data_IF_405053198847
#
_entry.id   IF_405053198847
#
_cell.length_a   1.000
_cell.length_b   1.000
_cell.length_c   1.000
_cell.angle_alpha   90.00
_cell.angle_beta   90.00
_cell.angle_gamma   90.00
#
_symmetry.space_group_name_H-M   'P 1'
#
loop_
_entity.id
_entity.type
_entity.pdbx_description
1 polymer ?
#
# COMPACT_ATOMS: atom_id res chain seq x y z
N UNK A 1 -20.21 -18.75 6.01
CA UNK A 1 -19.86 -19.32 5.39
C UNK A 1 -18.78 -18.01 4.86
N UNK A 2 -17.37 -18.54 4.89
CA UNK A 2 -16.37 -17.69 4.53
C UNK A 2 -15.83 -18.40 2.53
N UNK A 3 -16.52 -17.07 1.84
CA UNK A 3 -17.08 -17.09 0.80
C UNK A 3 -14.87 -17.80 0.37
N UNK A 4 -15.03 -18.09 -0.90
CA UNK A 4 -13.71 -18.35 -1.82
C UNK A 4 -12.84 -17.33 -1.40
N UNK A 5 -11.87 -17.58 -0.47
CA UNK A 5 -10.16 -16.60 -0.86
C UNK A 5 -10.06 -16.60 -1.83
N UNK A 6 -8.97 -15.35 -2.02
CA UNK A 6 -8.22 -15.31 -3.33
C UNK A 6 -6.63 -16.07 -3.09
N UNK A 7 -6.96 -17.56 -2.76
CA UNK A 7 -5.55 -18.30 -2.15
C UNK A 7 -5.13 -17.34 -1.17
N UNK A 8 -5.37 -16.42 -0.83
CA UNK A 8 -4.45 -15.32 -0.12
C UNK A 8 -3.03 -14.91 -0.91
N UNK A 9 -3.87 -14.93 -2.46
CA UNK A 9 -2.51 -14.16 -2.92
C UNK A 9 -2.56 -12.46 -3.19
N UNK A 10 -1.70 -12.00 -3.37
CA UNK A 10 -0.97 -11.01 -3.17
C UNK A 10 -1.02 -9.91 -4.61
N UNK A 11 -1.78 -9.03 -4.89
CA UNK A 11 -1.44 -8.47 -6.15
C UNK A 11 -0.60 -7.29 -5.97
N UNK A 12 0.50 -6.80 -6.80
CA UNK A 12 1.44 -6.47 -6.53
C UNK A 12 1.95 -5.62 -8.10
N UNK A 13 1.95 -4.41 -8.07
CA UNK A 13 2.38 -3.93 -9.32
C UNK A 13 3.58 -2.60 -8.87
N UNK A 14 5.17 -3.20 -9.47
CA UNK A 14 5.97 -2.21 -9.28
C UNK A 14 5.92 -1.32 -10.00
N UNK A 15 6.26 0.18 -9.60
CA UNK A 15 6.11 1.73 -10.18
C UNK A 15 7.85 1.83 -11.05
N UNK A 16 7.57 1.76 -12.55
CA UNK A 16 8.55 2.18 -13.34
C UNK A 16 8.67 4.11 -13.95
N UNK A 17 7.62 4.25 -13.91
CA UNK A 17 7.48 5.95 -13.85
C UNK A 17 6.60 6.51 -12.96
N UNK A 18 6.25 8.01 -12.62
CA UNK A 18 5.58 8.21 -11.73
C UNK A 18 4.16 8.35 -11.56
N UNK A 19 3.33 7.32 -11.99
CA UNK A 19 2.23 6.36 -11.77
C UNK A 19 1.92 5.45 -10.40
N UNK A 20 2.10 5.76 -9.70
CA UNK A 20 2.17 5.70 -8.01
C UNK A 20 0.36 5.26 -7.58
N UNK A 21 -0.42 6.97 -8.52
CA UNK A 21 -1.86 6.72 -8.35
C UNK A 21 -2.68 5.44 -8.77
N UNK A 22 -2.18 4.96 -10.34
CA UNK A 22 -2.37 3.72 -10.83
C UNK A 22 -2.33 2.64 -10.26
N UNK A 23 -1.01 2.04 -9.31
CA UNK A 23 -0.56 1.33 -8.89
C UNK A 23 -1.54 1.24 -7.47
N UNK A 24 -1.54 2.41 -6.92
CA UNK A 24 -2.08 2.39 -5.83
C UNK A 24 -3.84 1.57 -5.64
N UNK A 25 -4.55 2.41 -6.65
CA UNK A 25 -5.79 2.28 -6.78
C UNK A 25 -5.83 0.57 -7.40
N UNK A 26 -5.48 0.38 -8.50
CA UNK A 26 -5.20 -1.37 -8.92
C UNK A 26 -5.08 -2.41 -7.59
N UNK A 27 -4.03 -2.18 -6.50
CA UNK A 27 -4.09 -2.48 -5.53
C UNK A 27 -5.29 -2.47 -4.38
N UNK A 28 -5.96 -1.22 -4.08
CA UNK A 28 -7.25 -1.46 -3.37
C UNK A 28 -7.83 -2.17 -3.78
N UNK A 29 -8.07 -2.62 -5.25
CA UNK A 29 -9.06 -3.74 -6.21
C UNK A 29 -8.28 -4.95 -6.14
N UNK A 30 -7.04 -5.24 -6.20
CA UNK A 30 -5.96 -6.55 -5.99
C UNK A 30 -6.25 -6.84 -7.57
N UNK A 31 -6.30 -6.25 -7.68
CA UNK A 31 -5.99 -6.33 -9.64
C UNK A 31 -5.64 -5.71 -10.41
N UNK A 32 -5.22 -5.25 -12.00
CA UNK A 32 -4.81 -4.59 -13.09
C UNK A 32 -6.50 -4.17 -13.54
N UNK A 33 -7.39 -3.26 -12.98
CA UNK A 33 -8.32 -2.67 -13.28
C UNK A 33 -8.35 -1.69 -13.74
N UNK A 34 -7.20 -0.94 -13.77
CA UNK A 34 -7.30 0.57 -14.47
C UNK A 34 -5.94 0.66 -14.88
N UNK A 35 -5.76 1.33 -16.01
CA UNK A 35 -4.89 1.66 -16.51
C UNK A 35 -4.28 3.50 -16.63
N UNK A 36 -3.18 4.19 -16.95
CA UNK A 36 -2.82 5.55 -16.70
C UNK A 36 -3.76 5.85 -18.29
N UNK A 37 -3.98 5.54 -19.11
CA UNK A 37 -5.21 5.86 -19.91
C UNK A 37 -6.17 6.23 -19.05
N UNK A 38 -6.76 5.54 -18.54
CA UNK A 38 -8.38 5.10 -17.63
C UNK A 38 -8.46 6.21 -16.22
N UNK A 39 -7.54 6.24 -15.83
CA UNK A 39 -7.06 7.75 -14.63
C UNK A 39 -7.38 9.69 -15.12
N UNK A 40 -6.56 8.93 -16.83
CA UNK A 40 -6.01 9.93 -17.16
C UNK A 40 -7.57 11.28 -17.96
N UNK A 41 -8.50 9.63 -18.64
CA UNK A 41 -9.73 10.16 -18.85
C UNK A 41 -10.86 10.52 -17.37
N UNK A 42 -10.83 10.12 -17.03
CA UNK A 42 -11.46 10.24 -15.36
C UNK A 42 -10.97 11.83 -15.12
N UNK A 43 -9.47 12.35 -15.18
CA UNK A 43 -9.02 13.82 -14.66
C UNK A 43 -9.28 14.09 -15.53
N UNK A 44 -9.57 14.13 -17.05
CA UNK A 44 -10.12 15.13 -17.62
C UNK A 44 -11.56 15.11 -18.00
N UNK A 45 -12.50 14.34 -17.61
CA UNK A 45 -14.23 14.60 -17.75
C UNK A 45 -14.11 15.18 -16.40
N UNK A 46 -13.25 15.24 -14.67
CA UNK A 46 -13.03 16.05 -13.90
C UNK A 46 -12.80 17.71 -14.04
N UNK A 47 -11.86 17.69 -14.98
CA UNK A 47 -11.49 19.26 -15.76
C UNK A 47 -12.43 19.83 -16.01
N UNK A 48 -13.07 19.08 -17.39
CA UNK A 48 -14.04 19.78 -17.87
C UNK A 48 -15.69 19.95 -17.24
N UNK A 49 -15.75 19.34 -16.24
CA UNK A 49 -17.10 19.38 -15.29
C UNK A 49 -16.52 20.77 -14.25
N UNK A 50 -15.54 20.41 -13.44
CA UNK A 50 -15.26 21.85 -12.93
C UNK A 50 -15.37 23.35 -13.61
N UNK A 51 -14.71 23.15 -15.26
CA UNK A 51 -14.93 24.20 -15.86
C UNK A 51 -16.14 24.41 -16.19
N UNK A 52 -16.89 23.87 -16.17
CA UNK A 52 -18.72 23.73 -16.63
C UNK A 52 -19.48 24.35 -15.47
N UNK A 53 -19.31 24.01 -14.38
CA UNK A 53 -20.03 24.44 -13.45
C UNK A 53 -19.10 26.06 -12.74
N UNK A 54 -18.13 26.35 -13.15
CA UNK A 54 -17.56 27.54 -13.15
C UNK A 54 -18.23 28.83 -14.35
N UNK A 55 -18.05 28.31 -15.64
CA UNK A 55 -18.96 29.23 -16.51
C UNK A 55 -20.06 29.52 -16.29
N UNK A 56 -20.66 28.48 -15.16
CA UNK A 56 -22.11 28.73 -14.95
C UNK A 56 -22.43 29.57 -13.58
N UNK A 57 -21.46 29.64 -13.04
CA UNK A 57 -21.74 30.37 -11.80
C UNK A 57 -20.88 31.80 -11.64
N UNK A 58 -20.02 32.22 -12.65
CA UNK A 58 -19.45 33.73 -12.80
C UNK A 58 -19.37 34.08 -14.00
N UNK A 59 -19.92 35.32 -14.46
CA UNK A 59 -19.42 35.70 -15.33
C UNK A 59 -18.16 36.44 -15.01
N UNK A 60 -17.28 36.70 -16.04
CA UNK A 60 -15.69 37.40 -16.05
C UNK A 60 -14.79 36.64 -15.30
N UNK A 61 -14.92 35.51 -14.81
CA UNK A 61 -13.34 35.20 -14.19
C UNK A 61 -12.59 33.83 -14.94
N UNK A 62 -11.11 34.51 -15.52
CA UNK A 62 -10.25 33.83 -16.32
C UNK A 62 -10.10 32.37 -15.04
N UNK A 63 -10.36 31.66 -15.88
CA UNK A 63 -10.28 30.10 -14.65
C UNK A 63 -8.67 30.05 -14.54
N UNK A 64 -8.36 29.80 -13.32
CA UNK A 64 -7.45 29.13 -13.34
C UNK A 64 -7.45 27.78 -13.39
N UNK A 65 -6.52 27.32 -14.43
CA UNK A 65 -7.05 25.62 -15.02
C UNK A 65 -7.27 24.94 -13.99
N UNK A 66 -8.11 24.34 -13.39
CA UNK A 66 -7.56 22.70 -12.44
C UNK A 66 -7.18 21.50 -13.43
N UNK A 67 -5.77 21.31 -12.86
CA UNK A 67 -5.25 20.14 -13.51
C UNK A 67 -5.13 18.93 -12.24
N UNK A 68 -6.26 18.49 -12.83
CA UNK A 68 -6.59 16.91 -11.82
C UNK A 68 -5.18 16.13 -12.10
N UNK A 69 -4.54 16.16 -13.41
CA UNK A 69 -3.16 15.20 -13.45
C UNK A 69 -2.10 16.60 -13.39
N UNK A 70 -1.00 16.54 -13.04
CA UNK A 70 0.10 16.83 -13.17
C UNK A 70 0.78 16.22 -14.57
N UNK A 71 1.65 17.20 -14.80
CA UNK A 71 2.84 16.85 -16.34
C UNK A 71 3.54 15.41 -15.59
N UNK A 72 3.75 15.56 -14.56
CA UNK A 72 5.13 14.89 -14.11
C UNK A 72 3.68 13.12 -13.57
N UNK A 73 2.67 13.28 -14.04
CA UNK A 73 1.93 11.74 -13.99
C UNK A 73 1.40 11.53 -12.36
N UNK A 74 1.05 13.38 -11.59
CA UNK A 74 0.17 12.44 -10.22
C UNK A 74 -0.84 13.11 -10.69
N UNK A 75 -1.87 12.61 -9.86
CA UNK A 75 -3.24 11.96 -9.92
C UNK A 75 -3.85 13.23 -8.59
N UNK A 76 -4.73 13.74 -8.98
CA UNK A 76 -5.18 14.34 -7.77
C UNK A 76 -6.37 13.33 -6.60
N UNK A 77 -6.33 13.86 -5.62
CA UNK A 77 -7.38 12.67 -4.97
C UNK A 77 -8.69 12.55 -5.49
N UNK A 78 -9.25 13.72 -6.13
CA UNK A 78 -10.39 13.79 -6.67
C UNK A 78 -11.03 12.75 -7.65
N UNK A 79 -9.75 12.37 -8.39
CA UNK A 79 -9.35 11.37 -9.38
C UNK A 79 -9.94 9.87 -8.71
N UNK A 80 -9.03 9.28 -7.77
CA UNK A 80 -8.61 8.16 -6.93
C UNK A 80 -10.10 8.02 -6.23
N UNK A 81 -11.30 9.20 -6.06
CA UNK A 81 -12.02 9.30 -5.61
C UNK A 81 -13.32 8.93 -6.61
N UNK A 82 -13.26 9.17 -7.90
CA UNK A 82 -14.54 9.22 -8.91
C UNK A 82 -13.77 7.38 -9.26
N UNK A 83 -12.65 7.15 -9.44
CA UNK A 83 -12.06 5.72 -10.04
C UNK A 83 -13.15 5.10 -8.86
N UNK A 84 -12.82 4.74 -8.12
CA UNK A 84 -13.20 4.05 -6.76
C UNK A 84 -14.53 3.95 -6.94
N UNK A 85 -15.48 5.22 -6.86
CA UNK A 85 -16.76 5.36 -7.02
C UNK A 85 -17.48 4.16 -7.55
N UNK A 86 -16.67 4.17 -8.66
CA UNK A 86 -17.52 2.67 -9.60
C UNK A 86 -17.33 1.78 -9.31
N UNK A 87 -16.82 1.20 -8.19
CA UNK A 87 -16.62 0.36 -7.40
C UNK A 87 -17.80 0.19 -6.03
N UNK A 88 -18.60 0.80 -5.97
CA UNK A 88 -18.83 1.42 -4.52
C UNK A 88 -18.16 1.36 -3.17
N UNK A 89 -16.95 1.96 -3.58
CA UNK A 89 -15.85 2.54 -2.76
C UNK A 89 -15.79 3.61 -2.20
N UNK A 90 -15.56 4.10 -1.31
CA UNK A 90 -15.52 5.77 -1.00
C UNK A 90 -14.02 5.91 -0.02
N UNK A 91 -13.67 6.44 -0.49
CA UNK A 91 -12.60 7.06 0.39
C UNK A 91 -12.41 8.38 1.43
N UNK A 92 -12.18 8.38 2.56
CA UNK A 92 -12.68 9.16 4.01
C UNK A 92 -11.65 9.53 4.13
N UNK A 93 -11.40 11.17 4.79
CA UNK A 93 -10.00 11.43 5.23
C UNK A 93 -10.27 10.77 6.93
N UNK A 94 -8.80 10.11 7.27
CA UNK A 94 -8.70 9.76 8.41
C UNK A 94 -9.20 10.65 9.46
N UNK A 95 -9.64 12.25 9.71
CA UNK A 95 -9.07 12.74 10.38
C UNK A 95 -10.63 13.42 10.68
N UNK A 96 -12.01 12.63 9.49
CA UNK A 96 -13.14 12.56 9.73
C UNK A 96 -13.69 12.20 11.02
N UNK A 97 -15.51 12.46 11.69
CA UNK A 97 -15.47 12.16 12.68
C UNK A 97 -16.35 10.70 11.97
N UNK A 98 -16.12 10.46 11.05
CA UNK A 98 -16.88 9.07 10.32
C UNK A 98 -15.61 8.15 10.84
N UNK A 99 -14.88 8.37 10.71
CA UNK A 99 -12.96 7.60 11.02
C UNK A 99 -12.64 7.56 12.25
N UNK A 100 -13.50 8.17 13.05
CA UNK A 100 -12.61 8.02 14.67
C UNK A 100 -12.76 6.82 15.47
N UNK A 101 -13.68 5.32 14.93
CA UNK A 101 -13.27 4.07 15.12
C UNK A 101 -12.31 3.79 14.66
N UNK A 102 -11.68 3.82 13.57
CA UNK A 102 -10.72 3.07 12.74
C UNK A 102 -9.61 4.03 13.62
N UNK A 103 -9.55 5.68 14.02
CA UNK A 103 -8.14 6.37 15.03
C UNK A 103 -7.92 5.44 15.72
N UNK A 104 -8.82 4.71 16.43
CA UNK A 104 -8.58 3.95 17.97
C UNK A 104 -8.10 2.45 17.45
N UNK A 105 -8.65 1.67 16.40
CA UNK A 105 -8.80 0.16 16.29
C UNK A 105 -8.71 0.05 14.60
N UNK A 106 -7.80 0.27 14.40
CA UNK A 106 -7.06 0.41 12.73
C UNK A 106 -7.65 -0.80 12.09
N UNK A 107 -7.69 -2.27 12.48
CA UNK A 107 -8.03 -3.62 12.21
C UNK A 107 -9.23 -3.62 11.72
N UNK A 108 -10.26 -3.12 12.49
CA UNK A 108 -11.78 -2.66 11.62
C UNK A 108 -12.39 -2.78 10.02
N UNK A 109 -11.01 -1.84 9.72
CA UNK A 109 -11.02 -0.96 7.95
C UNK A 109 -10.18 -2.72 6.98
N UNK A 110 -10.61 -2.22 6.38
CA UNK A 110 -9.83 -3.00 4.81
C UNK A 110 -8.87 -2.59 4.12
N UNK A 111 -8.84 -1.16 4.03
CA UNK A 111 -8.16 -0.61 3.04
C UNK A 111 -7.88 0.75 3.58
N UNK A 112 -6.23 1.14 3.33
CA UNK A 112 -5.70 2.95 4.01
C UNK A 112 -5.24 2.90 2.24
N UNK A 113 -5.17 4.72 2.21
CA UNK A 113 -4.73 4.83 1.09
C UNK A 113 -3.74 6.41 1.68
N UNK A 114 -2.36 6.11 1.44
CA UNK A 114 -1.31 7.36 1.76
C UNK A 114 -0.90 8.28 0.98
N UNK A 115 -0.63 9.55 1.38
CA UNK A 115 -0.17 10.45 0.24
C UNK A 115 0.51 11.42 1.13
N UNK A 116 1.61 11.36 0.75
CA UNK A 116 2.99 12.66 0.86
C UNK A 116 3.85 13.10 -0.79
N UNK A 117 3.89 14.23 -0.72
CA UNK A 117 4.46 14.69 -1.51
C UNK A 117 4.82 14.29 -3.21
N UNK A 118 3.36 13.84 -3.33
CA UNK A 118 3.48 13.36 -4.55
C UNK A 118 3.66 11.84 -5.17
N UNK A 119 3.87 10.91 -4.38
CA UNK A 119 3.57 9.71 -3.92
C UNK A 119 2.37 8.97 -3.28
N UNK A 120 1.62 7.86 -3.85
CA UNK A 120 0.60 7.65 -3.29
C UNK A 120 0.94 5.96 -3.31
N UNK A 121 -0.02 5.54 -2.24
CA UNK A 121 0.61 3.75 -1.98
C UNK A 121 -1.16 3.62 -1.07
N UNK A 122 -0.59 2.10 -0.78
CA UNK A 122 -2.25 1.78 -0.30
C UNK A 122 -1.42 0.76 0.63
N UNK A 123 -2.22 0.62 2.14
CA UNK A 123 -2.01 -0.51 2.99
C UNK A 123 -3.25 -1.19 2.82
N UNK A 124 -3.65 -2.61 2.86
CA UNK A 124 -4.45 -3.00 2.87
C UNK A 124 -4.74 -4.52 3.48
N UNK A 125 -5.61 -5.20 3.75
CA UNK A 125 -6.15 -6.46 4.37
C UNK A 125 -6.36 -7.07 3.35
N UNK A 126 -5.33 -8.26 3.33
CA UNK A 126 -5.77 -9.58 2.65
C UNK A 126 -5.82 -10.34 3.56
N UNK A 127 -6.60 -11.19 3.48
CA UNK A 127 -6.92 -13.14 3.99
C UNK A 127 -6.78 -12.49 5.48
N UNK A 128 -6.98 -11.59 5.74
CA UNK A 128 -6.79 -11.20 7.27
C UNK A 128 -5.79 -10.42 8.25
N UNK A 129 -4.61 -10.47 7.25
CA UNK A 129 -3.24 -9.92 7.13
C UNK A 129 -3.02 -8.08 6.52
N UNK A 130 -2.28 -7.36 7.12
CA UNK A 130 -2.17 -6.60 6.69
C UNK A 130 -0.89 -6.41 5.64
N UNK A 131 -0.87 -5.75 4.63
CA UNK A 131 0.41 -5.24 3.88
C UNK A 131 0.34 -3.99 3.21
N UNK A 132 1.48 -3.52 3.39
CA UNK A 132 2.09 -2.38 2.51
C UNK A 132 2.27 -2.63 0.90
N UNK A 133 1.43 -1.99 0.25
CA UNK A 133 1.52 -2.52 -0.85
C UNK A 133 2.33 -0.71 -1.84
N UNK A 134 3.41 -0.34 -1.35
CA UNK A 134 4.13 1.00 -1.98
C UNK A 134 4.97 0.07 -3.16
N UNK A 135 4.19 1.21 -4.22
CA UNK A 135 4.67 0.30 -5.89
C UNK A 135 6.11 0.96 -5.67
N UNK A 136 6.79 1.19 -5.09
CA UNK A 136 8.47 1.77 -4.98
C UNK A 136 8.77 0.55 -4.31
N UNK A 137 8.17 -0.35 -3.77
CA UNK A 137 8.86 -1.62 -2.98
C UNK A 137 8.61 -3.09 -3.84
N UNK A 138 9.81 -3.81 -3.85
CA UNK A 138 9.79 -5.04 -4.91
C UNK A 138 9.17 -6.12 -4.81
N UNK A 139 7.92 -5.58 -3.81
CA UNK A 139 7.10 -6.68 -3.19
C UNK A 139 6.37 -6.11 -1.80
N UNK A 140 5.11 -6.27 -1.68
CA UNK A 140 4.37 -6.12 -0.67
C UNK A 140 5.01 -6.80 1.05
N UNK A 141 5.15 -5.27 1.55
CA UNK A 141 6.04 -5.65 2.99
C UNK A 141 4.45 -6.38 3.97
N UNK A 142 4.74 -7.13 4.61
CA UNK A 142 3.68 -7.87 5.56
C UNK A 142 3.59 -6.89 6.97
N UNK A 143 2.71 -6.56 7.16
CA UNK A 143 2.82 -5.36 8.34
C UNK A 143 1.62 -5.94 9.65
N UNK A 144 2.23 -6.44 10.55
CA UNK A 144 1.69 -7.49 11.44
C UNK A 144 0.72 -5.98 12.31
N UNK A 145 -0.41 -7.02 13.50
CA UNK A 145 -1.17 -6.29 13.54
C UNK A 145 -1.71 -5.15 14.51
N UNK A 146 -0.47 -5.69 15.57
CA UNK A 146 0.32 -4.34 16.47
C UNK A 146 1.03 -3.57 15.74
N UNK A 147 1.68 -3.61 14.76
CA UNK A 147 2.64 -2.60 14.05
C UNK A 147 1.61 -1.52 13.13
N UNK A 148 0.07 -2.02 13.21
CA UNK A 148 -0.31 -1.39 11.86
C UNK A 148 -0.47 0.17 12.72
N UNK A 149 -1.70 0.15 14.24
CA UNK A 149 -1.23 1.39 14.45
C UNK A 149 0.10 2.21 14.76
N UNK A 150 0.97 1.71 15.17
CA UNK A 150 2.48 2.06 15.38
C UNK A 150 2.98 3.03 13.89
N UNK A 151 2.52 2.16 13.00
CA UNK A 151 2.92 3.13 11.47
C UNK A 151 2.09 3.51 11.14
N UNK A 152 0.51 3.60 11.21
CA UNK A 152 -0.02 4.69 10.81
C UNK A 152 0.30 5.96 11.59
N UNK A 153 0.55 5.70 13.19
CA UNK A 153 0.80 6.98 13.70
C UNK A 153 2.36 7.84 13.25
N UNK A 154 2.50 6.91 13.15
CA UNK A 154 4.51 7.92 12.44
C UNK A 154 3.98 8.17 10.79
N UNK A 155 3.00 7.69 10.10
CA UNK A 155 2.57 8.07 8.86
C UNK A 155 2.33 9.91 9.26
N UNK A 156 1.08 9.75 10.07
CA UNK A 156 0.37 11.07 10.46
C UNK A 156 1.84 12.13 11.45
N UNK A 157 2.64 11.36 11.79
CA UNK A 157 3.73 12.20 12.39
C UNK A 157 5.11 13.01 11.51
N UNK A 158 5.19 11.73 10.40
CA UNK A 158 5.69 12.64 9.34
C UNK A 158 5.00 13.71 8.31
N UNK A 159 3.64 13.70 8.76
CA UNK A 159 2.38 14.82 7.90
C UNK A 159 2.09 13.96 6.70
N UNK A 160 2.04 12.53 6.31
CA UNK A 160 0.90 11.71 5.46
C UNK A 160 -0.34 12.57 5.33
N UNK A 161 -0.86 12.22 4.27
CA UNK A 161 -2.17 12.61 4.70
C UNK A 161 -2.92 10.93 4.24
N UNK A 162 -3.60 10.30 5.20
CA UNK A 162 -3.97 9.07 5.58
C UNK A 162 -5.53 9.62 4.93
N UNK A 163 -6.22 8.41 4.10
CA UNK A 163 -7.75 7.84 3.94
C UNK A 163 -7.78 6.74 4.07
N UNK A 164 -9.24 6.43 4.59
CA UNK A 164 -9.65 5.00 5.19
C UNK A 164 -10.64 4.55 3.31
N UNK A 165 -10.42 3.60 3.00
CA UNK A 165 -11.48 3.29 1.89
C UNK A 165 -12.69 2.42 2.45
N UNK A 166 -13.83 2.30 2.34
CA UNK A 166 -14.68 1.65 3.18
C UNK A 166 -15.96 1.33 1.64
N UNK A 167 -16.20 -0.22 1.62
CA UNK A 167 -17.54 0.08 0.76
C UNK A 167 -16.97 -1.81 0.48
N UNK A 168 -17.59 -1.91 -0.78
CA UNK A 168 -17.20 -2.98 -1.07
C UNK A 168 -16.58 -3.70 -2.51
N UNK A 169 -15.70 -4.64 -1.95
CA UNK A 169 -14.09 -4.76 -2.01
C UNK A 169 -14.58 -5.80 -3.15
N UNK A 170 -13.62 -6.13 -4.48
CA UNK A 170 -13.52 -7.19 -5.27
C UNK A 170 -13.23 -8.16 -4.30
N UNK A 171 -14.15 -9.18 -4.40
CA UNK A 171 -14.06 -10.90 -3.79
C UNK A 171 -13.24 -11.83 -4.81
N UNK A 172 -13.74 -11.12 -6.31
CA UNK A 172 -13.21 -12.45 -7.47
C UNK A 172 -12.00 -11.49 -7.72
N UNK A 173 -10.72 -11.88 -7.70
CA UNK A 173 -9.34 -11.69 -8.06
C UNK A 173 -9.47 -12.25 -9.99
N UNK A 174 -9.11 -11.42 -11.11
CA UNK A 174 -9.12 -12.27 -12.44
C UNK A 174 -7.92 -12.87 -12.33
N UNK A 175 -8.03 -14.11 -11.16
CA UNK A 175 -6.59 -14.84 -11.89
C UNK A 175 -7.17 -16.03 -13.10
N UNK A 176 -7.15 -15.08 -14.16
CA UNK A 176 -7.16 -15.85 -15.60
C UNK A 176 -5.81 -16.54 -15.57
N UNK A 177 -5.77 -17.57 -15.60
CA UNK A 177 -4.57 -18.87 -15.85
C UNK A 177 -3.65 -18.01 -17.21
N UNK A 178 -4.17 -17.33 -17.60
CA UNK A 178 -3.07 -17.00 -19.08
C UNK A 178 -2.34 -15.35 -19.01
N UNK A 179 -2.98 -14.64 -17.97
CA UNK A 179 -2.43 -12.90 -17.84
C UNK A 179 -1.60 -12.44 -16.46
N UNK A 180 -1.24 -13.95 -16.19
CA UNK A 180 -0.35 -13.67 -14.99
C UNK A 180 1.47 -12.97 -15.57
N UNK A 181 0.91 -12.68 -17.20
CA UNK A 181 2.44 -11.86 -17.74
C UNK A 181 2.21 -10.88 -18.48
N UNK A 182 0.74 -10.24 -18.59
CA UNK A 182 0.13 -9.25 -19.10
C UNK A 182 1.19 -8.02 -18.28
N UNK A 183 1.98 -7.26 -18.73
CA UNK A 183 3.28 -6.63 -17.98
C UNK A 183 2.95 -5.83 -17.02
N UNK A 184 1.64 -5.28 -16.40
CA UNK A 184 1.71 -4.47 -15.63
C UNK A 184 1.41 -4.81 -14.21
N UNK A 185 1.46 -5.92 -13.26
CA UNK A 185 1.91 -6.54 -12.04
C UNK A 185 1.67 -7.90 -11.88
N UNK A 186 2.22 -8.19 -10.99
CA UNK A 186 2.75 -9.44 -10.39
C UNK A 186 1.68 -10.21 -9.30
N UNK A 187 1.32 -11.62 -9.41
CA UNK A 187 0.61 -12.13 -7.90
C UNK A 187 1.54 -12.85 -7.55
N UNK A 188 1.71 -12.84 -5.94
CA UNK A 188 2.66 -13.13 -4.92
C UNK A 188 2.08 -14.04 -3.86
N UNK A 189 2.63 -15.36 -3.70
CA UNK A 189 2.36 -15.58 -2.18
C UNK A 189 3.00 -14.93 -1.04
N UNK A 190 2.19 -14.50 -0.41
CA UNK A 190 2.95 -13.94 0.94
C UNK A 190 4.50 -14.43 1.25
N UNK A 191 4.84 -15.58 1.38
CA UNK A 191 6.12 -16.40 1.64
C UNK A 191 6.87 -16.01 0.59
N UNK A 192 6.11 -15.81 -0.58
CA UNK A 192 7.61 -14.90 -1.95
C UNK A 192 8.00 -13.59 -1.46
N UNK A 193 6.44 -12.92 -1.27
CA UNK A 193 6.58 -11.28 -1.29
C UNK A 193 7.51 -11.01 0.25
N UNK A 194 7.62 -12.16 1.20
CA UNK A 194 8.35 -11.45 2.59
C UNK A 194 9.80 -12.12 2.10
N UNK A 195 10.20 -13.21 1.32
CA UNK A 195 11.46 -13.28 0.65
C UNK A 195 12.07 -12.43 -0.07
N UNK A 196 11.22 -12.02 -1.40
CA UNK A 196 11.71 -10.68 -2.18
C UNK A 196 11.87 -9.66 -1.29
N UNK A 197 11.42 -8.88 -0.62
CA UNK A 197 11.67 -8.07 -0.11
C UNK A 197 13.11 -8.08 1.55
N UNK A 198 13.06 -9.40 2.19
CA UNK A 198 14.06 -9.72 3.07
C UNK A 198 15.29 -9.68 1.94
N UNK A 199 15.38 -10.34 0.88
CA UNK A 199 16.62 -10.39 -0.21
C UNK A 199 16.98 -8.79 -0.71
N UNK A 200 15.81 -8.17 -0.95
CA UNK A 200 16.34 -6.56 -1.76
C UNK A 200 17.10 -5.96 -0.11
N UNK A 201 16.18 -5.99 0.73
CA UNK A 201 16.74 -5.46 2.27
C UNK A 201 18.22 -5.85 2.43
N UNK A 202 18.60 -7.37 3.05
CA UNK A 202 19.84 -7.58 2.58
C UNK A 202 20.81 -7.48 1.55
N UNK A 203 20.68 -6.95 0.31
CA UNK A 203 21.64 -6.57 -0.77
C UNK A 203 21.81 -5.37 -0.56
N UNK A 204 20.46 -4.15 -0.55
CA UNK A 204 21.22 -3.00 -0.22
C UNK A 204 22.12 -2.70 1.04
N UNK A 205 22.16 -3.61 2.07
CA UNK A 205 22.28 -3.44 2.95
C UNK A 205 24.25 -4.02 2.85
N UNK A 206 24.27 -4.94 1.93
CA UNK A 206 25.66 -5.22 1.57
C UNK A 206 26.22 -4.05 -0.02
N UNK A 207 25.41 -3.32 -0.29
CA UNK A 207 26.03 -2.65 -1.41
C UNK A 207 25.97 -1.17 -1.13
N UNK A 208 25.88 -1.14 -0.04
CA UNK A 208 26.07 0.48 0.13
C UNK A 208 27.71 0.99 0.39
N UNK A 209 28.59 -0.28 -0.80
CA UNK A 209 29.95 0.65 -1.07
C UNK A 209 30.27 0.84 -2.31
N UNK A 210 29.06 0.63 -3.12
CA UNK A 210 29.42 1.14 -4.38
C UNK A 210 28.13 1.51 -5.43
N UNK A 211 28.14 3.02 -5.65
CA UNK A 211 26.65 3.53 -6.28
C UNK A 211 26.98 3.44 -7.66
N UNK A 212 25.41 3.24 -7.84
CA UNK A 212 24.46 4.14 -9.10
C UNK A 212 22.97 4.15 -8.66
N UNK A 213 22.55 5.47 -9.66
CA UNK A 213 21.13 5.92 -9.84
C UNK A 213 20.74 6.05 -8.62
N UNK A 214 20.56 7.38 -8.06
CA UNK A 214 18.96 7.84 -6.86
C UNK A 214 18.32 8.53 -7.09
N UNK A 215 16.76 8.30 -7.78
CA UNK A 215 16.18 9.00 -7.45
C UNK A 215 16.04 9.14 -6.22
N UNK A 216 16.35 10.58 -5.41
CA UNK A 216 16.68 10.61 -4.48
C UNK A 216 15.30 11.89 -3.64
N UNK A 217 14.40 11.15 -3.02
CA UNK A 217 13.48 11.94 -3.04
C UNK A 217 13.92 11.64 -1.25
N UNK A 218 15.12 12.68 -0.99
CA UNK A 218 15.27 12.85 0.36
C UNK A 218 14.33 12.17 1.79
N UNK A 219 13.27 13.03 1.99
CA UNK A 219 12.37 12.31 2.83
C UNK A 219 12.16 10.68 2.83
N UNK A 220 12.27 10.45 1.50
CA UNK A 220 11.83 8.91 1.56
C UNK A 220 12.61 8.09 2.25
N UNK A 221 13.68 8.23 2.35
CA UNK A 221 15.24 7.57 3.03
C UNK A 221 14.74 7.29 4.99
N UNK A 222 14.39 8.61 4.93
CA UNK A 222 14.37 8.58 6.38
C UNK A 222 13.55 7.48 7.49
N UNK A 223 12.69 7.57 6.92
CA UNK A 223 11.16 6.57 7.23
C UNK A 223 11.57 5.09 6.98
N UNK A 224 12.14 5.02 5.47
CA UNK A 224 12.66 3.40 5.22
C UNK A 224 13.65 3.01 6.33
N UNK A 225 14.71 3.83 6.57
CA UNK A 225 15.68 3.84 7.66
C UNK A 225 15.09 3.07 9.04
N UNK A 226 13.85 4.24 9.19
CA UNK A 226 13.12 3.64 11.22
C UNK A 226 12.12 2.35 10.71
N UNK A 227 11.60 2.24 9.33
CA UNK A 227 11.07 0.58 9.35
C UNK A 227 12.61 -0.07 9.26
N UNK A 228 12.83 -0.02 8.80
CA UNK A 228 14.08 -1.46 8.91
C UNK A 228 14.96 -1.04 10.30
N UNK A 229 14.63 -0.05 10.97
CA UNK A 229 15.10 -0.44 12.32
C UNK A 229 14.15 -1.05 13.41
N UNK A 230 12.98 -1.09 12.90
CA UNK A 230 11.72 -1.52 13.65
C UNK A 230 11.68 -2.98 13.44
N UNK A 231 11.53 -3.04 12.40
CA UNK A 231 12.10 -4.83 11.62
C UNK A 231 13.23 -5.65 11.98
N UNK A 232 14.30 -4.78 12.09
CA UNK A 232 15.85 -5.67 13.15
C UNK A 232 14.83 -5.72 14.37
N UNK A 233 14.37 -5.30 14.87
CA UNK A 233 13.80 -5.26 16.31
C UNK A 233 13.22 -6.10 16.65
N UNK A 234 12.44 -6.66 15.54
CA UNK A 234 11.09 -7.81 15.10
C UNK A 234 11.51 -8.89 15.23
N UNK A 235 12.58 -8.97 14.48
CA UNK A 235 13.91 -10.25 14.01
C UNK A 235 14.77 -10.52 15.36
N UNK A 236 14.86 -9.37 16.03
CA UNK A 236 15.68 -10.02 17.02
C UNK A 236 14.78 -10.37 18.29
N UNK A 237 13.66 -9.71 18.32
CA UNK A 237 12.45 -10.16 19.37
C UNK A 237 12.49 -11.89 18.96
N UNK A 238 11.96 -12.17 17.70
CA UNK A 238 11.53 -13.67 17.42
C UNK A 238 13.12 -14.22 17.58
N UNK A 239 13.83 -14.34 17.42
CA UNK A 239 14.92 -14.90 17.75
C UNK A 239 15.35 -14.85 18.91
N UNK A 240 14.82 -14.06 19.62
CA UNK A 240 15.45 -14.09 21.42
C UNK A 240 13.94 -15.20 21.91
N UNK A 241 13.29 -15.05 21.70
CA UNK A 241 11.79 -15.91 21.17
C UNK A 241 12.00 -17.19 21.36
N UNK A 242 11.98 -17.46 20.00
CA UNK A 242 12.67 -19.09 19.34
C UNK A 242 13.71 -19.29 20.36
N UNK A 243 14.84 -18.82 20.41
CA UNK A 243 15.91 -19.32 21.72
C UNK A 243 15.64 -20.02 22.78
N UNK A 244 15.00 -18.96 23.52
CA UNK A 244 14.33 -19.31 24.35
C UNK A 244 13.45 -20.62 24.65
N UNK A 245 12.49 -20.49 23.46
CA UNK A 245 11.25 -22.34 23.46
C UNK A 245 12.46 -23.57 23.41
N UNK A 246 13.82 -22.78 22.69
CA UNK A 246 14.66 -24.24 22.33
C UNK A 246 14.96 -24.40 23.95
N UNK A 247 15.39 -23.56 24.35
CA UNK A 247 16.43 -23.87 25.80
C UNK A 247 15.55 -24.41 27.17
N UNK A 248 14.05 -24.19 26.98
CA UNK A 248 13.05 -24.94 27.60
C UNK A 248 12.82 -26.48 27.02
N UNK A 249 13.03 -27.00 26.37
CA UNK A 249 13.31 -28.30 26.47
C UNK A 249 13.50 -29.25 27.18
N UNK A 250 12.79 -30.15 27.87
CA UNK A 250 13.13 -30.88 29.43
C UNK A 250 14.07 -32.04 28.87
N UNK A 251 15.39 -32.19 29.31
CA UNK A 251 16.19 -32.98 29.57
C UNK A 251 15.40 -34.39 29.85
N UNK A 252 15.27 -35.19 28.84
CA UNK A 252 14.37 -36.62 29.19
C UNK A 252 15.94 -37.31 29.93
N UNK A 253 16.23 -37.34 31.10
CA UNK A 253 16.96 -38.57 31.99
C UNK A 253 16.56 -39.72 31.96
N UNK A 254 16.94 -41.04 30.62
CA UNK A 254 16.78 -41.92 30.44
C UNK A 254 17.90 -42.85 31.21
N UNK A 255 17.74 -43.39 32.49
CA UNK A 255 18.41 -44.39 33.56
C UNK A 255 18.41 -45.12 33.09
N UNK A 256 19.66 -46.04 32.49
CA UNK A 256 19.51 -47.42 32.57
C UNK A 256 19.62 -48.36 33.79
N UNK A 257 18.28 -49.00 33.51
CA UNK A 257 17.68 -50.67 34.91
C UNK A 257 18.96 -51.45 34.54
N UNK A 258 19.07 -52.18 35.42
CA UNK A 258 20.48 -52.90 35.97
C UNK A 258 19.80 -54.37 35.82
#
# INVERSE_FOLDING_TARGET
MEGVSNGGMLYHEVQESKLCAVHCVNTVLQGPFFSEFDLAAVASDLDRTERQMMVQGSGDFVPEESHNVSLDGDFSIQVLQKVLEVWDLQIIPLDSPVAEPAQIDPELENAFICHLQNHWFCIRKVNGEWYNFDSLKPAPEHLSKFYLSAYLDSLKGFGWSIFLVRGKFPKECPISSSEASSGYGQWLLPEDAERITKSCNAAQRAGSRSGQTQWQSVPYRQYEEQGMLLDEEDEDLKAAIAASLMDAAPAVSTKPDT
#
